data_IF_239704766796
#
_entry.id   IF_239704766796
#
_cell.length_a   1.000
_cell.length_b   1.000
_cell.length_c   1.000
_cell.angle_alpha   90.00
_cell.angle_beta   90.00
_cell.angle_gamma   90.00
#
_symmetry.space_group_name_H-M   'P 1'
#
loop_
_entity.id
_entity.type
_entity.pdbx_description
1 polymer ?
#
# COMPACT_ATOMS: atom_id res chain seq x y z
N UNK A 1 -17.49 -96.91 88.15
CA UNK A 1 -17.20 -98.06 87.70
C UNK A 1 -18.08 -98.91 86.27
N UNK A 2 -17.37 -99.32 85.85
CA UNK A 2 -17.19 -99.80 84.27
C UNK A 2 -18.33 -100.85 84.51
N UNK A 3 -19.72 -100.86 83.39
CA UNK A 3 -20.32 -101.86 83.02
C UNK A 3 -19.99 -102.83 82.52
N UNK A 4 -19.95 -104.39 82.83
CA UNK A 4 -19.57 -105.43 82.67
C UNK A 4 -20.87 -105.96 81.72
N UNK A 5 -20.95 -105.88 80.36
CA UNK A 5 -21.51 -106.64 79.68
C UNK A 5 -21.90 -108.15 79.58
N UNK A 6 -23.00 -108.74 79.79
CA UNK A 6 -22.61 -110.20 79.88
C UNK A 6 -23.30 -110.81 78.05
N UNK A 7 -22.56 -111.64 77.75
CA UNK A 7 -23.06 -112.60 76.50
C UNK A 7 -24.76 -112.71 76.16
N UNK A 8 -25.53 -112.33 77.30
CA UNK A 8 -27.03 -112.67 77.40
C UNK A 8 -27.74 -110.88 76.43
N UNK A 9 -26.84 -110.24 76.59
CA UNK A 9 -27.15 -108.91 76.28
C UNK A 9 -27.20 -108.27 74.14
N UNK A 10 -26.80 -109.87 73.85
CA UNK A 10 -26.74 -109.75 72.34
C UNK A 10 -27.70 -110.53 71.81
N UNK A 11 -28.96 -110.83 72.84
CA UNK A 11 -30.08 -111.96 72.21
C UNK A 11 -31.22 -110.99 72.39
N UNK A 12 -31.78 -110.30 71.51
CA UNK A 12 -32.98 -109.16 70.88
C UNK A 12 -33.16 -107.94 70.06
N UNK A 13 -32.29 -108.15 68.99
CA UNK A 13 -32.90 -107.06 68.26
C UNK A 13 -33.06 -107.55 66.55
N UNK A 14 -33.91 -108.00 66.57
CA UNK A 14 -34.56 -108.04 64.73
C UNK A 14 -33.21 -107.68 63.72
N UNK A 15 -32.85 -109.26 63.63
CA UNK A 15 -33.01 -109.92 61.83
C UNK A 15 -32.60 -108.99 60.57
N UNK A 16 -31.53 -108.05 61.06
CA UNK A 16 -31.01 -107.54 59.87
C UNK A 16 -29.84 -106.57 59.53
N UNK A 17 -28.96 -106.24 60.99
CA UNK A 17 -27.75 -105.77 61.27
C UNK A 17 -26.67 -106.77 60.47
N UNK A 18 -26.80 -107.48 59.97
CA UNK A 18 -25.38 -108.17 58.68
C UNK A 18 -26.10 -107.84 57.44
N UNK A 19 -25.60 -106.50 57.02
CA UNK A 19 -25.58 -106.29 55.52
C UNK A 19 -25.72 -107.87 54.53
N UNK A 20 -26.31 -107.79 53.90
CA UNK A 20 -26.77 -108.96 53.04
C UNK A 20 -25.25 -109.83 52.51
N UNK A 21 -25.39 -111.06 53.13
CA UNK A 21 -24.45 -111.71 53.20
C UNK A 21 -23.49 -112.01 51.99
N UNK A 22 -22.05 -111.18 52.12
CA UNK A 22 -20.75 -111.09 51.15
C UNK A 22 -21.49 -111.69 49.56
N UNK A 23 -21.43 -111.44 48.53
CA UNK A 23 -21.83 -111.91 47.49
C UNK A 23 -21.00 -112.73 47.46
N UNK A 24 -21.45 -114.23 47.09
CA UNK A 24 -20.42 -115.73 47.24
C UNK A 24 -19.90 -115.56 46.15
N UNK A 25 -19.45 -114.94 45.58
CA UNK A 25 -18.44 -114.90 44.53
C UNK A 25 -17.13 -115.62 44.86
N UNK A 26 -17.11 -116.95 44.34
CA UNK A 26 -15.52 -117.54 44.18
C UNK A 26 -15.29 -116.45 43.41
N UNK A 27 -13.79 -116.35 43.22
CA UNK A 27 -12.61 -115.83 43.24
C UNK A 27 -12.67 -115.94 41.31
N UNK A 28 -12.38 -115.02 40.82
CA UNK A 28 -12.96 -114.88 39.14
C UNK A 28 -12.59 -116.14 38.18
N UNK A 29 -13.15 -116.70 37.61
CA UNK A 29 -12.56 -117.64 37.34
C UNK A 29 -11.11 -117.15 36.54
N UNK A 30 -10.49 -118.51 36.17
CA UNK A 30 -8.64 -118.02 35.13
C UNK A 30 -9.35 -117.66 33.81
N UNK A 31 -10.38 -118.23 32.82
CA UNK A 31 -11.12 -117.76 32.06
C UNK A 31 -11.70 -115.90 32.04
N UNK A 32 -12.61 -115.77 32.87
CA UNK A 32 -12.93 -114.48 33.41
C UNK A 32 -12.04 -113.43 33.79
N UNK A 33 -10.43 -113.77 34.44
CA UNK A 33 -9.92 -112.73 34.68
C UNK A 33 -9.25 -112.82 33.22
N UNK A 34 -8.80 -113.56 32.67
CA UNK A 34 -7.94 -113.44 31.55
C UNK A 34 -8.88 -112.51 30.57
N UNK A 35 -10.37 -112.66 30.17
CA UNK A 35 -11.02 -111.57 29.65
C UNK A 35 -11.23 -110.23 29.89
N UNK A 36 -11.08 -110.09 31.34
CA UNK A 36 -10.88 -108.86 32.14
C UNK A 36 -9.82 -108.08 31.91
N UNK A 37 -9.02 -109.08 31.89
CA UNK A 37 -7.05 -108.06 30.93
C UNK A 37 -6.81 -107.94 30.01
N UNK A 38 -7.41 -108.75 28.60
CA UNK A 38 -7.63 -108.75 27.41
C UNK A 38 -8.78 -107.23 27.42
N UNK A 39 -10.18 -107.13 27.71
CA UNK A 39 -10.68 -105.72 27.54
C UNK A 39 -9.33 -104.56 27.77
N UNK A 40 -9.04 -104.77 29.44
CA UNK A 40 -8.45 -103.66 29.67
C UNK A 40 -7.29 -102.98 28.90
N UNK A 41 -6.41 -104.21 28.46
CA UNK A 41 -5.51 -104.08 27.75
C UNK A 41 -5.73 -103.19 26.13
N UNK A 42 -7.06 -103.48 25.85
CA UNK A 42 -7.56 -103.12 24.36
C UNK A 42 -7.98 -101.64 24.91
N UNK A 43 -8.66 -101.48 26.30
CA UNK A 43 -8.92 -99.61 26.20
C UNK A 43 -7.79 -98.81 26.26
N UNK A 44 -6.67 -99.80 27.32
CA UNK A 44 -5.29 -99.33 27.31
C UNK A 44 -4.59 -98.55 25.91
N UNK A 45 -4.37 -99.44 25.09
CA UNK A 45 -4.35 -99.26 23.79
C UNK A 45 -4.99 -98.37 22.98
N UNK A 46 -6.34 -98.31 23.23
CA UNK A 46 -7.17 -97.45 22.61
C UNK A 46 -7.16 -95.62 23.54
N UNK A 47 -6.40 -95.99 24.40
CA UNK A 47 -6.46 -94.85 25.10
C UNK A 47 -5.11 -94.24 24.91
N UNK A 48 -4.12 -94.85 24.84
CA UNK A 48 -2.56 -94.43 23.89
C UNK A 48 -2.72 -93.87 22.81
N UNK A 49 -3.33 -94.38 21.80
CA UNK A 49 -3.36 -94.20 20.73
C UNK A 49 -3.91 -93.11 20.36
N UNK A 50 -5.42 -92.52 21.47
CA UNK A 50 -5.80 -90.96 21.55
C UNK A 50 -4.65 -90.39 22.23
N UNK A 51 -3.74 -90.77 22.85
CA UNK A 51 -3.05 -89.88 23.37
C UNK A 51 -1.88 -89.40 22.68
N UNK A 52 -0.97 -90.35 21.81
CA UNK A 52 -0.55 -89.94 20.78
C UNK A 52 -1.21 -88.85 19.35
N UNK A 53 -2.31 -89.17 19.10
CA UNK A 53 -2.96 -88.56 18.36
C UNK A 53 -2.98 -86.48 18.83
N UNK A 54 -3.49 -86.84 20.02
CA UNK A 54 -3.71 -85.94 20.42
C UNK A 54 -2.26 -84.64 21.23
N UNK A 55 -1.13 -85.58 21.25
CA UNK A 55 0.21 -85.41 20.83
C UNK A 55 0.63 -84.42 19.81
N UNK A 56 0.28 -85.17 19.10
CA UNK A 56 0.74 -84.22 17.48
C UNK A 56 0.23 -83.44 17.45
N UNK A 57 -0.83 -83.19 17.33
CA UNK A 57 -2.10 -82.14 17.19
C UNK A 57 -1.47 -80.82 17.94
N UNK A 58 -1.34 -81.24 19.60
CA UNK A 58 -0.45 -80.14 19.91
C UNK A 58 1.02 -79.71 19.46
N UNK A 59 1.99 -80.79 18.69
CA UNK A 59 3.42 -80.47 18.03
C UNK A 59 2.95 -79.58 17.16
N UNK A 60 2.00 -79.81 16.26
CA UNK A 60 1.52 -79.18 15.23
C UNK A 60 1.02 -77.34 15.12
N UNK A 61 0.38 -77.55 16.64
CA UNK A 61 -0.41 -76.18 16.84
C UNK A 61 0.90 -75.54 17.45
N UNK A 62 1.75 -75.91 18.60
CA UNK A 62 3.28 -75.57 18.86
C UNK A 62 3.87 -74.90 17.89
N UNK A 63 4.08 -75.54 16.65
CA UNK A 63 5.16 -75.66 15.42
C UNK A 63 4.13 -73.88 14.77
N UNK A 64 2.78 -74.47 14.50
CA UNK A 64 2.37 -72.91 14.06
C UNK A 64 2.30 -71.94 14.98
N UNK A 65 2.28 -71.76 16.34
CA UNK A 65 2.35 -70.55 16.79
C UNK A 65 3.45 -70.00 16.95
N UNK A 66 4.78 -71.24 16.65
CA UNK A 66 6.12 -70.56 16.66
C UNK A 66 6.16 -69.57 15.59
N UNK A 67 5.98 -70.03 14.47
CA UNK A 67 5.70 -69.51 13.22
C UNK A 67 5.21 -68.33 13.31
N UNK A 68 3.86 -68.10 13.68
CA UNK A 68 2.85 -66.54 13.68
C UNK A 68 3.61 -65.61 14.63
N UNK A 69 4.29 -66.19 15.79
CA UNK A 69 4.90 -65.35 16.84
C UNK A 69 6.43 -64.67 16.08
N UNK A 70 7.14 -65.43 15.18
CA UNK A 70 8.34 -64.77 14.61
C UNK A 70 8.05 -64.11 13.18
N UNK A 71 6.61 -64.26 12.65
CA UNK A 71 6.46 -62.83 12.14
C UNK A 71 6.19 -62.05 12.67
N UNK A 72 5.22 -61.84 13.69
CA UNK A 72 5.23 -60.89 14.29
C UNK A 72 6.06 -59.98 14.68
N UNK A 73 7.25 -60.67 15.13
CA UNK A 73 8.24 -60.02 15.51
C UNK A 73 9.17 -59.49 14.61
N UNK A 74 9.31 -59.87 13.04
CA UNK A 74 9.52 -59.25 12.14
C UNK A 74 8.56 -57.81 11.93
N UNK A 75 7.10 -58.02 11.78
CA UNK A 75 6.50 -57.13 11.52
C UNK A 75 6.78 -55.72 12.62
N UNK A 76 7.00 -56.38 14.25
CA UNK A 76 7.03 -55.36 14.72
C UNK A 76 8.66 -54.51 14.84
N UNK A 77 9.53 -55.01 14.00
CA UNK A 77 10.75 -54.65 13.89
C UNK A 77 10.64 -53.51 12.82
N UNK A 78 9.86 -54.25 11.31
CA UNK A 78 9.44 -53.26 10.28
C UNK A 78 8.67 -51.99 11.19
N UNK A 79 7.53 -51.88 12.03
CA UNK A 79 6.83 -50.95 12.19
C UNK A 79 7.77 -49.98 13.42
N UNK A 80 8.67 -50.58 13.67
CA UNK A 80 10.14 -49.62 14.44
C UNK A 80 10.41 -48.86 13.77
N UNK A 81 11.52 -49.30 12.86
CA UNK A 81 12.23 -48.80 11.22
C UNK A 81 11.29 -47.48 10.94
N UNK A 82 10.33 -47.92 10.29
CA UNK A 82 8.93 -46.94 9.97
C UNK A 82 8.56 -45.56 10.91
N UNK A 83 8.65 -46.21 12.03
CA UNK A 83 8.35 -45.08 13.56
C UNK A 83 9.96 -44.07 13.36
N UNK A 84 10.36 -44.68 13.67
CA UNK A 84 11.94 -43.98 13.55
C UNK A 84 12.11 -43.14 12.03
N UNK A 85 12.05 -43.43 10.95
CA UNK A 85 11.93 -42.77 9.79
C UNK A 85 10.93 -41.57 9.98
N UNK A 86 9.49 -41.79 10.88
CA UNK A 86 8.66 -40.38 10.93
C UNK A 86 9.15 -39.47 11.83
N UNK A 87 9.40 -39.87 12.94
CA UNK A 87 10.13 -39.36 13.78
C UNK A 87 11.60 -37.88 12.93
N UNK A 88 12.48 -38.99 12.34
CA UNK A 88 13.46 -37.94 11.71
C UNK A 88 12.68 -36.73 10.67
N UNK A 89 11.79 -37.42 10.07
CA UNK A 89 10.89 -36.67 8.81
C UNK A 89 10.62 -35.29 9.60
N UNK A 90 9.81 -35.85 10.77
CA UNK A 90 8.79 -34.65 11.68
C UNK A 90 10.08 -33.44 12.58
N UNK A 91 11.02 -33.85 12.66
CA UNK A 91 12.06 -33.08 13.04
C UNK A 91 12.85 -32.46 11.77
N UNK A 92 13.03 -32.65 10.51
CA UNK A 92 13.28 -32.16 9.78
C UNK A 92 12.27 -31.06 9.38
N UNK A 93 10.72 -31.20 9.26
CA UNK A 93 9.74 -30.33 8.87
C UNK A 93 9.80 -29.44 10.20
N UNK A 94 10.00 -29.80 11.45
CA UNK A 94 9.82 -28.85 12.22
C UNK A 94 11.11 -27.60 12.42
N UNK A 95 12.31 -28.00 11.78
CA UNK A 95 13.56 -27.36 11.47
C UNK A 95 13.01 -26.19 10.42
N UNK A 96 12.27 -26.68 9.15
CA UNK A 96 12.38 -26.18 7.95
C UNK A 96 11.14 -25.07 8.69
N UNK A 97 9.79 -25.17 9.88
CA UNK A 97 8.80 -24.51 10.05
C UNK A 97 9.49 -23.26 10.87
N UNK A 98 10.43 -23.35 11.68
CA UNK A 98 11.06 -22.44 12.83
C UNK A 98 12.05 -21.34 11.60
N UNK A 99 12.74 -22.41 10.52
CA UNK A 99 13.17 -21.27 9.63
C UNK A 99 12.20 -20.52 8.67
N UNK A 100 11.07 -20.83 8.60
CA UNK A 100 9.78 -20.01 8.07
C UNK A 100 9.59 -19.04 8.94
N UNK A 101 9.30 -19.11 10.11
CA UNK A 101 8.51 -18.00 11.24
C UNK A 101 9.33 -16.88 10.48
N UNK A 102 10.63 -16.43 10.94
CA UNK A 102 11.38 -15.21 10.91
C UNK A 102 11.75 -14.89 9.66
N UNK A 103 11.11 -15.40 8.38
CA UNK A 103 10.99 -15.19 7.41
C UNK A 103 9.79 -14.61 7.03
N UNK A 104 8.75 -15.01 7.51
CA UNK A 104 7.34 -15.11 7.32
C UNK A 104 7.27 -13.35 7.78
N UNK A 105 7.68 -12.87 9.01
CA UNK A 105 7.71 -11.70 10.57
C UNK A 105 8.53 -10.59 9.51
N UNK A 106 9.85 -10.73 8.98
CA UNK A 106 10.94 -9.76 7.87
C UNK A 106 10.03 -9.47 7.13
N UNK A 107 9.17 -10.65 6.52
CA UNK A 107 8.31 -9.89 4.59
C UNK A 107 7.00 -8.95 5.66
N UNK A 108 6.55 -9.66 6.45
CA UNK A 108 6.13 -8.60 6.48
C UNK A 108 6.00 -7.17 7.51
N UNK A 109 7.16 -7.24 8.21
CA UNK A 109 7.44 -5.48 8.26
C UNK A 109 8.19 -4.77 7.05
N UNK A 110 8.38 -5.23 5.63
CA UNK A 110 8.91 -5.12 4.82
C UNK A 110 7.41 -4.40 4.25
N UNK A 111 6.34 -4.92 4.41
CA UNK A 111 5.19 -4.88 3.78
C UNK A 111 4.52 -3.85 4.60
N UNK A 112 4.65 -3.65 6.00
CA UNK A 112 4.44 -2.63 6.79
C UNK A 112 5.34 -1.24 6.41
N UNK A 113 6.38 -1.60 6.28
CA UNK A 113 6.89 -0.41 5.51
C UNK A 113 6.73 0.28 4.26
N UNK A 114 6.76 -0.74 3.60
CA UNK A 114 6.02 -0.16 2.04
C UNK A 114 5.03 0.51 1.89
N UNK A 115 3.50 -0.17 2.72
CA UNK A 115 2.86 0.59 2.84
C UNK A 115 2.34 2.13 3.69
N UNK A 116 3.60 1.87 4.56
CA UNK A 116 3.59 3.20 5.25
C UNK A 116 4.46 4.30 3.90
N UNK A 117 5.37 4.05 3.30
CA UNK A 117 5.93 4.97 2.30
C UNK A 117 5.14 5.48 1.20
N UNK A 118 4.30 4.60 0.77
CA UNK A 118 2.93 4.85 -0.34
C UNK A 118 2.25 5.80 0.09
N UNK A 119 1.81 5.04 1.76
CA UNK A 119 0.74 6.47 1.91
C UNK A 119 1.42 7.45 2.21
N UNK A 120 2.59 7.76 2.88
CA UNK A 120 3.26 9.55 2.88
C UNK A 120 3.18 9.90 1.78
N UNK A 121 3.90 9.29 0.24
CA UNK A 121 4.26 9.91 -0.94
C UNK A 121 2.18 10.12 -1.84
N UNK A 122 1.84 9.12 -1.31
CA UNK A 122 -0.23 9.31 -1.85
C UNK A 122 -0.21 10.83 -0.75
N UNK A 123 -0.25 11.35 -0.19
CA UNK A 123 -0.43 12.30 0.93
C UNK A 123 0.25 13.65 0.77
N UNK A 124 1.90 13.03 0.43
CA UNK A 124 2.18 14.45 -0.30
C UNK A 124 2.00 14.61 -1.59
N UNK A 125 1.57 13.92 -2.44
CA UNK A 125 1.09 14.50 -4.06
C UNK A 125 -0.64 14.65 -3.94
N UNK A 126 -1.11 14.51 -2.88
CA UNK A 126 -2.19 15.43 -2.83
C UNK A 126 -2.01 16.62 -2.23
N UNK A 127 -1.44 16.83 -1.30
CA UNK A 127 -0.65 18.30 -0.86
C UNK A 127 -0.29 19.27 -1.96
N UNK A 128 0.57 18.87 -3.15
CA UNK A 128 1.15 19.01 -4.28
C UNK A 128 0.51 19.72 -5.11
N UNK A 129 -0.91 18.42 -5.70
CA UNK A 129 -1.74 19.29 -6.54
C UNK A 129 -2.61 20.02 -5.50
N UNK A 130 -2.90 20.00 -4.80
CA UNK A 130 -4.14 20.76 -3.97
C UNK A 130 -3.21 22.48 -4.44
N UNK A 131 -2.09 23.07 -3.73
CA UNK A 131 -1.38 23.69 -4.40
C UNK A 131 -1.42 24.57 -6.05
N UNK A 132 -1.07 23.67 -6.57
CA UNK A 132 -1.04 23.63 -8.01
C UNK A 132 -2.26 23.91 -8.63
N UNK A 133 -3.70 23.21 -8.15
CA UNK A 133 -4.93 23.52 -8.36
C UNK A 133 -4.94 24.88 -8.07
N UNK A 134 -4.65 25.43 -6.94
CA UNK A 134 -4.95 26.54 -6.25
C UNK A 134 -4.33 28.29 -7.09
N UNK A 135 -3.12 27.83 -7.57
CA UNK A 135 -2.33 28.53 -8.47
C UNK A 135 -2.88 28.60 -9.59
N UNK A 136 -3.60 27.72 -10.25
CA UNK A 136 -4.24 27.37 -11.79
C UNK A 136 -5.33 28.56 -11.38
N UNK A 137 -6.11 28.27 -10.21
CA UNK A 137 -7.49 29.30 -10.02
C UNK A 137 -7.10 30.59 -9.99
N UNK A 138 -5.86 30.97 -9.27
CA UNK A 138 -5.41 32.18 -9.30
C UNK A 138 -5.11 33.12 -10.92
N UNK A 139 -4.22 31.98 -10.99
CA UNK A 139 -4.02 32.71 -12.76
C UNK A 139 -4.91 32.70 -13.48
N UNK A 140 -6.03 31.68 -13.57
CA UNK A 140 -7.35 31.92 -14.08
C UNK A 140 -7.99 33.19 -13.68
N UNK A 141 -8.36 33.83 -13.03
CA UNK A 141 -8.94 34.90 -12.34
C UNK A 141 -7.93 36.12 -12.80
N UNK A 142 -6.59 35.82 -12.84
CA UNK A 142 -5.56 37.01 -13.08
C UNK A 142 -5.90 37.26 -14.83
N UNK A 143 -5.72 36.40 -15.74
CA UNK A 143 -6.18 36.52 -16.85
C UNK A 143 -7.83 37.07 -17.27
N UNK A 144 -8.50 36.74 -16.64
CA UNK A 144 -9.91 37.27 -16.60
C UNK A 144 -10.10 38.86 -16.66
N UNK A 145 -9.11 39.04 -15.46
CA UNK A 145 -9.08 40.50 -15.21
C UNK A 145 -8.24 40.70 -16.19
N UNK A 146 -7.06 40.45 -16.75
CA UNK A 146 -6.24 41.19 -18.10
C UNK A 146 -7.19 41.45 -19.10
N UNK A 147 -7.86 40.08 -19.19
CA UNK A 147 -8.95 40.66 -20.74
C UNK A 147 -9.87 41.59 -20.60
N UNK A 148 -10.48 41.55 -19.04
CA UNK A 148 -11.75 42.71 -18.78
C UNK A 148 -10.56 43.99 -19.01
N UNK A 149 -9.51 44.47 -18.77
CA UNK A 149 -8.56 45.81 -18.70
C UNK A 149 -8.51 45.55 -20.22
N UNK A 150 -7.83 45.15 -21.25
CA UNK A 150 -8.02 44.84 -22.41
C UNK A 150 -8.90 45.51 -23.49
N UNK A 151 -10.04 44.54 -22.52
CA UNK A 151 -11.48 45.42 -23.29
C UNK A 151 -11.82 46.78 -23.41
N UNK A 152 -11.59 47.05 -21.72
CA UNK A 152 -11.77 48.17 -21.50
C UNK A 152 -10.78 49.56 -22.33
N UNK A 153 -9.79 49.00 -22.24
CA UNK A 153 -8.36 50.27 -23.00
C UNK A 153 -8.56 49.99 -24.61
N UNK A 154 -9.35 48.77 -25.10
CA UNK A 154 -9.35 48.93 -27.06
C UNK A 154 -10.26 49.65 -26.48
N UNK A 155 -11.54 49.73 -26.23
CA UNK A 155 -12.99 50.93 -26.24
C UNK A 155 -12.66 51.97 -26.10
N UNK A 156 -11.74 52.61 -25.24
CA UNK A 156 -10.92 53.68 -25.34
C UNK A 156 -10.29 54.42 -25.94
N UNK A 157 -9.08 53.09 -26.83
CA UNK A 157 -8.19 53.56 -28.15
C UNK A 157 -9.38 54.09 -29.26
N UNK A 158 -10.50 53.53 -29.38
CA UNK A 158 -11.34 53.30 -30.59
C UNK A 158 -11.98 54.77 -30.56
N UNK A 159 -12.80 55.03 -29.14
CA UNK A 159 -13.20 56.53 -29.20
C UNK A 159 -12.11 57.35 -29.26
N UNK A 160 -10.65 57.68 -28.82
CA UNK A 160 -9.95 58.65 -29.59
C UNK A 160 -9.63 58.50 -30.53
N UNK A 161 -9.86 57.52 -31.85
CA UNK A 161 -9.70 57.28 -33.07
C UNK A 161 -10.84 58.12 -33.78
N UNK A 162 -11.92 58.19 -32.96
CA UNK A 162 -12.84 58.71 -33.62
C UNK A 162 -12.83 60.14 -33.30
N UNK A 163 -12.17 60.49 -32.17
CA UNK A 163 -11.94 61.77 -32.11
C UNK A 163 -10.89 62.51 -32.84
N UNK A 164 -9.96 61.98 -33.41
CA UNK A 164 -8.68 61.87 -33.95
C UNK A 164 -9.36 62.16 -35.48
N UNK A 165 -9.87 61.56 -35.35
CA UNK A 165 -10.78 61.46 -37.34
C UNK A 165 -11.42 63.17 -37.29
N UNK A 166 -12.28 63.25 -36.14
CA UNK A 166 -13.09 64.60 -36.37
C UNK A 166 -12.45 65.82 -36.19
N UNK A 167 -11.24 65.59 -35.21
CA UNK A 167 -10.19 66.21 -35.09
C UNK A 167 -9.81 66.95 -36.62
N UNK A 168 -8.83 66.04 -37.30
CA UNK A 168 -8.51 65.96 -38.75
C UNK A 168 -9.45 66.28 -39.98
N UNK A 169 -10.82 65.98 -39.75
CA UNK A 169 -11.51 66.69 -40.56
C UNK A 169 -11.56 68.36 -40.32
N UNK A 170 -11.47 68.66 -38.60
CA UNK A 170 -11.61 70.60 -38.79
C UNK A 170 -10.73 71.02 -39.19
N UNK A 171 -9.92 70.47 -39.00
CA UNK A 171 -8.03 70.72 -39.31
C UNK A 171 -8.01 70.95 -40.83
N UNK A 172 -8.57 70.28 -41.96
CA UNK A 172 -8.80 70.17 -43.09
C UNK A 172 -9.98 71.45 -43.56
N UNK A 173 -10.45 71.39 -43.22
CA UNK A 173 -11.67 72.48 -43.34
C UNK A 173 -11.25 74.10 -42.81
N UNK A 174 -10.19 73.83 -41.86
CA UNK A 174 -9.88 75.11 -41.64
C UNK A 174 -8.87 75.67 -42.26
N UNK A 175 -8.18 74.59 -42.96
CA UNK A 175 -7.03 74.77 -43.60
C UNK A 175 -7.50 75.33 -45.02
N UNK A 176 -9.00 74.83 -45.40
CA UNK A 176 -9.50 75.17 -46.74
C UNK A 176 -9.62 76.86 -46.67
N UNK A 177 -10.48 77.19 -45.33
CA UNK A 177 -10.89 78.53 -45.44
C UNK A 177 -9.88 79.35 -45.49
N UNK A 178 -8.24 79.21 -44.65
CA UNK A 178 -7.34 79.78 -44.80
C UNK A 178 -6.94 80.09 -46.08
N UNK A 179 -6.82 78.80 -47.05
CA UNK A 179 -6.66 79.54 -48.21
C UNK A 179 -7.40 79.79 -48.91
N UNK A 180 -8.74 79.80 -48.71
CA UNK A 180 -9.72 81.12 -49.78
C UNK A 180 -8.83 82.67 -48.84
N UNK A 181 -8.95 82.56 -47.96
CA UNK A 181 -8.92 83.89 -47.62
C UNK A 181 -7.57 84.08 -47.54
N UNK A 182 -6.34 83.55 -47.83
CA UNK A 182 -4.91 84.27 -48.24
C UNK A 182 -4.94 84.54 -50.03
N UNK A 183 -5.87 83.92 -50.66
CA UNK A 183 -5.96 84.34 -52.29
C UNK A 183 -7.11 85.34 -52.42
N UNK A 184 -8.09 85.86 -51.41
CA UNK A 184 -8.95 86.78 -51.30
C UNK A 184 -7.94 87.97 -51.13
N UNK A 185 -7.04 87.85 -49.95
CA UNK A 185 -5.73 88.94 -49.96
C UNK A 185 -4.70 89.32 -50.85
N UNK A 186 -4.37 87.96 -51.42
CA UNK A 186 -3.80 88.22 -52.51
C UNK A 186 -4.06 89.10 -53.83
N UNK A 187 -5.54 88.83 -53.70
CA UNK A 187 -6.34 89.93 -55.37
C UNK A 187 -6.54 91.13 -54.41
N UNK A 188 -6.41 91.52 -53.15
CA UNK A 188 -6.65 92.81 -52.65
C UNK A 188 -5.56 93.48 -52.31
N UNK A 189 -4.26 93.16 -51.95
CA UNK A 189 -2.77 93.48 -52.34
C UNK A 189 -2.35 94.59 -54.07
N UNK A 190 -2.99 93.44 -55.04
CA UNK A 190 -2.92 93.82 -56.62
C UNK A 190 -3.01 95.19 -56.47
N UNK A 191 -3.78 96.10 -55.74
CA UNK A 191 -4.13 97.31 -56.08
C UNK A 191 -4.11 98.14 -54.96
N UNK A 192 -2.63 98.68 -55.20
CA UNK A 192 -1.69 99.53 -54.57
C UNK A 192 -0.23 99.58 -54.81
N UNK A 193 0.05 100.23 -56.00
CA UNK A 193 1.56 100.05 -56.21
C UNK A 193 2.08 101.86 -55.80
N UNK A 194 1.76 102.14 -54.70
CA UNK A 194 2.90 104.17 -54.48
C UNK A 194 2.93 104.12 -53.59
N UNK A 195 4.27 104.84 -53.73
CA UNK A 195 4.81 105.89 -52.50
C UNK A 195 4.99 104.58 -51.54
N UNK A 196 6.45 104.76 -51.00
CA UNK A 196 7.13 106.18 -50.94
C UNK A 196 8.79 105.68 -50.17
N UNK A 197 9.85 106.22 -50.14
CA UNK A 197 11.07 106.38 -50.05
C UNK A 197 11.03 106.81 -48.56
N UNK A 198 11.24 105.85 -47.27
CA UNK A 198 11.03 106.74 -45.81
C UNK A 198 12.58 106.30 -45.25
N UNK A 199 13.15 107.41 -44.79
CA UNK A 199 14.27 107.60 -44.43
C UNK A 199 14.51 107.12 -43.11
N UNK A 200 13.59 106.80 -42.30
CA UNK A 200 13.25 106.43 -41.21
C UNK A 200 12.92 104.74 -40.81
N UNK A 201 13.12 104.36 -42.17
CA UNK A 201 13.00 102.48 -42.08
C UNK A 201 14.73 101.92 -42.02
N UNK A 202 15.34 102.99 -42.73
CA UNK A 202 16.63 102.53 -42.96
C UNK A 202 17.77 102.68 -41.77
N UNK A 203 16.94 103.98 -40.79
CA UNK A 203 17.70 103.83 -39.20
C UNK A 203 17.27 102.59 -38.45
N UNK A 204 15.82 101.83 -38.31
CA UNK A 204 15.30 101.11 -37.39
C UNK A 204 16.02 99.58 -37.94
N UNK A 205 16.28 99.67 -39.45
CA UNK A 205 16.64 98.71 -40.43
C UNK A 205 18.14 98.00 -39.52
N UNK A 206 18.73 99.85 -39.65
CA UNK A 206 20.39 99.31 -39.35
C UNK A 206 19.89 99.49 -37.38
N UNK A 207 19.43 99.40 -36.95
CA UNK A 207 18.72 98.86 -35.32
C UNK A 207 18.71 97.49 -35.03
N UNK A 208 17.99 97.30 -35.91
CA UNK A 208 17.69 95.58 -35.78
C UNK A 208 18.66 94.82 -36.34
N UNK A 209 19.29 95.68 -37.54
CA UNK A 209 20.56 94.38 -37.63
C UNK A 209 21.77 94.37 -36.73
N UNK A 210 21.77 96.09 -35.75
CA UNK A 210 22.86 95.67 -34.42
C UNK A 210 22.42 94.62 -33.67
N UNK A 211 20.80 94.66 -33.21
CA UNK A 211 20.26 94.04 -32.38
C UNK A 211 20.53 92.28 -32.55
N UNK A 212 20.19 92.13 -34.34
CA UNK A 212 20.46 90.87 -34.71
C UNK A 212 22.10 90.62 -34.09
N UNK A 213 22.93 91.18 -34.65
CA UNK A 213 24.49 91.20 -34.17
C UNK A 213 24.54 90.78 -33.31
N UNK A 214 23.97 91.17 -32.15
CA UNK A 214 24.38 91.35 -30.73
C UNK A 214 23.67 90.11 -30.38
N UNK A 215 22.60 89.33 -30.80
CA UNK A 215 21.61 88.62 -30.39
C UNK A 215 22.25 87.22 -31.08
N UNK A 216 23.18 87.39 -32.04
CA UNK A 216 23.91 86.11 -32.46
C UNK A 216 25.02 85.68 -31.88
N UNK A 217 25.89 86.77 -31.67
CA UNK A 217 26.93 86.77 -30.50
C UNK A 217 26.54 86.10 -29.73
N UNK A 218 25.56 86.49 -29.01
CA UNK A 218 25.10 86.06 -27.75
C UNK A 218 24.35 84.20 -28.04
N UNK A 219 24.26 84.20 -29.17
CA UNK A 219 23.53 82.98 -29.70
C UNK A 219 25.26 82.03 -29.78
N UNK A 220 26.42 82.35 -30.44
CA UNK A 220 27.32 81.69 -30.23
C UNK A 220 27.80 81.40 -29.34
N UNK A 221 27.77 82.52 -27.95
CA UNK A 221 28.68 82.30 -27.08
C UNK A 221 27.51 81.06 -26.57
N UNK A 222 26.34 81.05 -26.28
CA UNK A 222 25.92 79.96 -25.77
C UNK A 222 26.22 78.49 -26.42
N UNK A 223 26.34 78.67 -27.78
CA UNK A 223 26.43 77.22 -28.43
C UNK A 223 28.11 77.02 -28.13
N UNK A 224 28.89 78.20 -27.98
CA UNK A 224 30.05 77.92 -27.19
C UNK A 224 30.32 77.02 -25.87
N UNK A 225 29.29 77.29 -25.31
CA UNK A 225 29.12 76.99 -24.05
C UNK A 225 28.64 75.77 -23.69
N UNK A 226 27.62 75.10 -24.88
CA UNK A 226 26.55 73.97 -25.02
C UNK A 226 27.95 72.68 -25.13
N UNK A 227 28.80 73.67 -26.29
CA UNK A 227 30.26 72.50 -26.81
C UNK A 227 30.79 72.52 -25.74
N UNK A 228 31.21 73.51 -25.06
CA UNK A 228 31.82 73.23 -24.10
C UNK A 228 31.60 71.72 -22.77
N UNK A 229 30.30 72.22 -22.48
CA UNK A 229 29.55 71.09 -21.54
C UNK A 229 29.66 69.60 -21.99
N UNK A 230 28.93 70.07 -23.65
CA UNK A 230 28.90 68.45 -24.20
C UNK A 230 30.36 68.12 -23.72
N UNK A 231 31.64 68.66 -24.64
CA UNK A 231 32.98 68.08 -24.83
C UNK A 231 33.17 67.13 -23.33
N UNK A 232 32.76 68.65 -22.05
CA UNK A 232 32.82 67.48 -20.91
C UNK A 232 32.29 66.72 -20.16
N UNK A 233 31.04 66.46 -20.50
CA UNK A 233 30.02 65.47 -20.26
C UNK A 233 30.96 64.11 -21.38
N UNK A 234 31.40 64.13 -22.45
CA UNK A 234 32.08 63.15 -23.15
C UNK A 234 32.82 62.38 -22.48
N UNK A 235 34.05 63.50 -21.63
CA UNK A 235 35.25 63.17 -20.94
C UNK A 235 34.89 62.22 -19.91
N UNK A 236 34.13 62.94 -18.84
CA UNK A 236 33.17 61.98 -17.72
C UNK A 236 32.74 61.06 -18.41
N UNK A 237 32.35 60.67 -19.65
CA UNK A 237 31.57 59.12 -19.78
C UNK A 237 33.03 58.59 -20.54
N UNK A 238 33.97 58.95 -20.80
CA UNK A 238 35.14 58.15 -20.96
C UNK A 238 36.08 57.88 -19.54
N UNK A 239 35.67 58.39 -19.00
CA UNK A 239 36.58 58.46 -17.41
C UNK A 239 35.28 57.33 -16.85
N UNK A 240 34.45 57.36 -17.11
CA UNK A 240 33.40 56.42 -16.75
C UNK A 240 33.88 54.78 -17.27
N UNK A 241 33.43 55.11 -18.06
CA UNK A 241 33.92 54.06 -19.00
C UNK A 241 35.32 53.39 -18.87
N UNK A 242 36.66 54.08 -17.85
CA UNK A 242 37.94 53.60 -17.91
C UNK A 242 37.55 52.63 -16.39
N UNK A 243 36.78 53.70 -15.70
CA UNK A 243 36.57 53.08 -14.28
C UNK A 243 36.21 51.56 -14.03
N UNK A 244 35.15 51.51 -14.77
CA UNK A 244 34.23 50.17 -15.31
C UNK A 244 34.95 49.08 -15.73
N UNK A 245 35.71 49.26 -17.19
CA UNK A 245 36.87 48.63 -17.65
C UNK A 245 38.45 48.50 -16.46
N UNK A 246 38.66 48.87 -15.67
CA UNK A 246 39.63 48.60 -15.20
C UNK A 246 38.81 47.77 -13.66
N UNK A 247 39.08 46.39 -13.66
CA UNK A 247 38.74 45.86 -12.14
C UNK A 247 40.20 46.13 -11.15
N UNK A 248 40.43 47.06 -9.97
CA UNK A 248 41.20 47.11 -9.00
C UNK A 248 42.10 45.82 -8.84
N UNK A 249 43.43 46.05 -9.29
CA UNK A 249 44.86 45.67 -8.42
C UNK A 249 44.61 47.06 -7.77
N UNK A 250 44.82 46.99 -6.41
CA UNK A 250 45.77 47.22 -5.60
C UNK A 250 45.27 47.46 -3.85
N UNK A 251 45.85 46.54 -3.19
CA UNK A 251 45.89 45.58 -1.87
C UNK A 251 47.19 46.78 -1.46
N UNK A 252 46.97 46.95 -0.34
CA UNK A 252 47.39 47.94 0.86
C UNK A 252 47.19 49.08 1.20
N UNK A 253 47.01 49.39 2.33
CA UNK A 253 47.03 49.11 3.71
C UNK A 253 46.27 49.79 4.64
N UNK A 254 46.31 48.93 6.25
CA UNK A 254 45.77 49.38 7.39
C UNK A 254 44.29 49.03 7.96
N UNK A 255 44.95 47.89 8.45
CA UNK A 255 44.69 47.19 9.68
C UNK A 255 43.03 47.44 10.45
N UNK A 256 43.00 46.48 11.41
CA UNK A 256 41.71 46.55 12.76
C UNK A 256 40.17 46.23 12.26
N UNK A 257 39.29 45.22 12.79
CA UNK A 257 40.13 44.04 13.54
C UNK A 257 39.07 43.23 13.39
N UNK A 258 38.82 42.09 13.95
CA UNK A 258 37.71 41.12 14.60
C UNK A 258 36.27 40.76 13.75
N UNK A 259 36.17 39.58 13.38
CA UNK A 259 36.08 38.31 13.43
C UNK A 259 35.28 37.66 12.95
N UNK A 260 35.47 35.72 12.42
CA UNK A 260 34.66 35.17 12.39
C UNK A 260 33.72 34.77 12.28
N UNK A 261 32.41 33.91 11.43
CA UNK A 261 33.15 33.04 10.26
C UNK A 261 32.22 32.73 9.55
N UNK A 262 32.61 31.51 8.63
CA UNK A 262 31.58 31.50 7.44
C UNK A 262 30.25 30.63 7.38
N UNK A 263 29.42 30.82 6.50
CA UNK A 263 28.55 30.04 5.44
C UNK A 263 28.75 28.59 4.60
N UNK A 264 28.03 27.65 4.59
CA UNK A 264 28.55 26.81 3.51
C UNK A 264 27.42 26.90 2.37
N UNK A 265 28.16 26.57 1.18
CA UNK A 265 27.81 26.11 0.03
C UNK A 265 26.44 25.79 -0.45
N UNK A 266 26.28 26.77 -1.33
CA UNK A 266 25.82 26.38 -3.25
C UNK A 266 26.11 25.21 -4.01
N UNK A 267 25.35 24.43 -4.24
CA UNK A 267 25.64 23.90 -5.74
C UNK A 267 24.18 23.40 -6.07
N UNK A 268 23.23 23.91 -6.98
CA UNK A 268 22.12 23.47 -8.10
C UNK A 268 22.84 22.79 -8.99
N UNK A 269 22.85 21.89 -9.46
CA UNK A 269 22.21 21.30 -11.34
C UNK A 269 21.87 20.66 -11.04
N UNK A 270 20.75 21.11 -12.19
CA UNK A 270 19.51 20.27 -12.99
C UNK A 270 20.03 20.51 -14.36
N UNK A 271 20.30 18.67 -14.94
CA UNK A 271 20.19 18.94 -16.03
C UNK A 271 18.38 18.15 -16.48
N UNK A 272 17.76 18.70 -17.34
CA UNK A 272 16.83 18.47 -18.22
C UNK A 272 17.12 17.46 -18.92
N UNK A 273 16.45 15.91 -18.91
CA UNK A 273 15.81 15.28 -20.12
C UNK A 273 14.31 14.87 -20.15
N UNK A 274 14.16 15.42 -21.18
CA UNK A 274 12.67 15.16 -21.94
C UNK A 274 12.38 13.54 -22.42
N UNK A 275 11.49 13.13 -21.88
CA UNK A 275 10.94 11.47 -22.64
C UNK A 275 9.43 11.86 -22.05
N UNK A 276 8.64 12.16 -22.91
CA UNK A 276 7.34 11.85 -23.62
C UNK A 276 7.07 10.55 -23.26
N UNK A 277 6.16 10.04 -22.30
CA UNK A 277 4.96 8.36 -22.68
C UNK A 277 3.94 8.51 -22.41
N UNK A 278 2.82 8.25 -22.57
CA UNK A 278 1.56 8.46 -22.99
C UNK A 278 1.07 7.34 -22.21
N UNK A 279 0.07 7.92 -21.09
CA UNK A 279 -0.42 6.43 -20.24
C UNK A 279 -2.05 6.10 -20.76
N UNK A 280 -2.93 5.59 -21.22
CA UNK A 280 -4.15 5.49 -21.51
C UNK A 280 -5.17 5.51 -20.22
N UNK A 281 -5.98 6.18 -20.85
CA UNK A 281 -7.98 6.19 -19.54
C UNK A 281 -8.04 5.21 -19.52
N UNK A 282 -8.20 4.23 -18.27
CA UNK A 282 -9.51 3.19 -17.76
C UNK A 282 -10.13 4.13 -17.01
N UNK A 283 -11.43 4.41 -17.46
CA UNK A 283 -12.78 4.75 -16.04
C UNK A 283 -13.38 3.54 -16.51
N UNK A 284 -13.50 3.16 -14.57
CA UNK A 284 -14.62 2.03 -14.35
C UNK A 284 -15.53 2.76 -13.02
N UNK A 285 -16.53 3.12 -13.55
CA UNK A 285 -17.65 3.41 -12.62
C UNK A 285 -18.48 2.53 -12.07
N UNK A 286 -18.37 2.32 -10.62
CA UNK A 286 -19.06 1.98 -9.93
C UNK A 286 -20.12 2.50 -9.55
N UNK A 287 -21.75 1.92 -9.90
CA UNK A 287 -22.75 1.89 -9.55
C UNK A 287 -23.01 1.80 -8.10
N UNK A 288 -23.56 2.59 -6.90
CA UNK A 288 -24.08 2.05 -5.84
C UNK A 288 -25.54 2.39 -5.75
N UNK A 289 -26.49 1.39 -5.37
CA UNK A 289 -27.89 0.93 -5.46
C UNK A 289 -28.29 1.23 -4.25
N UNK A 290 -28.81 2.20 -3.34
CA UNK A 290 -29.35 1.85 -2.37
C UNK A 290 -31.06 1.09 -1.99
N UNK A 291 -31.42 0.73 -1.00
CA UNK A 291 -33.10 0.10 -0.65
C UNK A 291 -33.16 1.17 -0.03
N UNK A 292 -34.30 1.82 0.00
CA UNK A 292 -35.04 2.64 0.49
C UNK A 292 -36.52 1.56 1.07
N UNK A 293 -37.00 1.42 2.66
CA UNK A 293 -37.58 0.40 3.10
C UNK A 293 -38.50 0.28 4.56
N UNK A 294 -38.67 0.98 4.67
CA UNK A 294 -39.87 1.30 6.38
C UNK A 294 -39.83 0.16 6.53
N UNK A 295 -40.27 -0.16 8.11
CA UNK A 295 -40.45 -1.13 8.56
C UNK A 295 -40.48 -0.87 9.76
N UNK A 296 -41.47 -0.33 10.39
CA UNK A 296 -41.78 0.26 11.77
C UNK A 296 -42.51 -1.23 12.94
N UNK A 297 -41.65 -0.93 14.69
CA UNK A 297 -42.77 -2.13 15.42
C UNK A 297 -41.78 -2.01 16.48
N UNK A 298 -41.71 -0.70 17.42
CA UNK A 298 -41.83 -1.62 19.26
C UNK A 298 -40.99 -1.24 20.36
N UNK A 299 -41.13 -0.25 20.62
CA UNK A 299 -40.46 -0.25 21.83
C UNK A 299 -40.78 -0.85 23.62
N UNK A 300 -39.65 -1.91 23.72
CA UNK A 300 -39.98 -2.01 25.41
C UNK A 300 -38.78 -1.30 25.79
N UNK A 301 -38.62 -0.98 27.04
CA UNK A 301 -37.24 -0.07 27.93
C UNK A 301 -36.60 -1.17 28.89
N UNK A 302 -35.22 -0.85 28.96
CA UNK A 302 -34.04 -0.67 30.17
C UNK A 302 -33.39 -2.73 30.45
N UNK A 303 -32.54 -2.00 30.75
CA UNK A 303 -31.61 -3.11 31.23
C UNK A 303 -30.00 -2.43 31.24
N UNK A 304 -28.85 -1.35 31.50
CA UNK A 304 -27.35 -1.66 31.04
C UNK A 304 -26.50 -2.93 31.27
N UNK A 305 -25.87 -3.57 30.21
CA UNK A 305 -24.65 -4.59 30.72
C UNK A 305 -23.76 -3.77 30.24
N UNK A 306 -22.58 -3.27 30.81
CA UNK A 306 -21.42 -3.33 30.70
C UNK A 306 -20.62 -3.29 29.70
N UNK A 307 -19.69 -2.35 29.41
CA UNK A 307 -18.74 -2.10 28.12
C UNK A 307 -17.63 -3.30 28.75
N UNK A 308 -17.59 -3.86 27.74
CA UNK A 308 -16.19 -4.91 27.54
C UNK A 308 -15.38 -4.71 26.15
N UNK A 309 -14.18 -3.79 26.23
CA UNK A 309 -12.95 -3.69 24.99
C UNK A 309 -13.14 -5.25 24.12
N UNK A 310 -13.46 -5.04 22.92
CA UNK A 310 -13.68 -6.00 21.86
C UNK A 310 -12.26 -5.70 21.25
N UNK A 311 -10.87 -6.23 21.34
CA UNK A 311 -9.82 -6.24 20.56
C UNK A 311 -10.28 -7.08 19.12
N UNK A 312 -9.33 -6.33 18.19
CA UNK A 312 -10.19 -6.10 16.81
C UNK A 312 -9.28 -7.97 16.49
N UNK A 313 -8.92 -8.89 17.06
CA UNK A 313 -8.11 -10.00 16.74
C UNK A 313 -8.93 -11.40 16.75
N UNK A 314 -10.36 -11.61 17.26
CA UNK A 314 -11.27 -12.60 17.58
C UNK A 314 -12.21 -12.69 15.70
N UNK A 315 -12.24 -11.70 14.96
CA UNK A 315 -13.23 -11.82 13.65
C UNK A 315 -12.37 -13.09 12.55
N UNK A 316 -10.95 -13.10 12.80
CA UNK A 316 -10.33 -13.73 11.94
C UNK A 316 -10.15 -15.36 12.12
N UNK A 317 -10.22 -15.68 13.56
CA UNK A 317 -10.24 -16.77 14.19
C UNK A 317 -11.23 -17.13 13.66
N UNK A 318 -12.35 -16.65 14.08
CA UNK A 318 -14.45 -17.13 13.82
C UNK A 318 -14.51 -17.68 12.60
N UNK A 319 -14.09 -16.95 11.73
CA UNK A 319 -13.97 -17.55 10.35
C UNK A 319 -13.32 -19.08 9.87
N UNK A 320 -12.31 -18.87 10.34
CA UNK A 320 -11.03 -20.36 10.33
C UNK A 320 -11.73 -21.25 11.32
N UNK A 321 -12.70 -20.65 12.37
CA UNK A 321 -13.09 -22.02 13.61
C UNK A 321 -14.69 -22.17 12.30
N UNK A 322 -15.49 -21.67 12.06
CA UNK A 322 -15.97 -22.31 11.13
C UNK A 322 -16.53 -22.85 9.88
N UNK A 323 -14.98 -22.27 9.00
CA UNK A 323 -14.96 -23.38 8.25
C UNK A 323 -14.07 -25.01 8.79
N UNK A 324 -13.53 -24.89 9.43
CA UNK A 324 -13.05 -26.40 10.26
C UNK A 324 -14.84 -26.88 10.29
N UNK A 325 -15.32 -26.24 11.07
CA UNK A 325 -16.74 -27.19 11.61
C UNK A 325 -17.46 -27.57 10.39
N UNK A 326 -17.70 -26.63 8.96
CA UNK A 326 -18.39 -27.14 7.74
C UNK A 326 -17.39 -28.18 7.44
N UNK A 327 -16.58 -28.59 7.51
CA UNK A 327 -15.26 -29.61 6.81
C UNK A 327 -15.66 -30.90 7.60
N UNK A 328 -15.88 -30.86 9.00
CA UNK A 328 -16.55 -31.80 9.84
C UNK A 328 -17.50 -32.53 9.89
N UNK A 329 -18.68 -31.28 9.25
CA UNK A 329 -20.17 -32.04 9.12
C UNK A 329 -20.21 -32.80 7.43
N UNK A 330 -19.36 -31.85 6.55
CA UNK A 330 -19.19 -32.15 5.45
C UNK A 330 -19.04 -34.18 4.93
N UNK A 331 -17.55 -33.82 5.62
CA UNK A 331 -16.83 -35.66 6.18
C UNK A 331 -17.69 -36.60 6.80
N UNK A 332 -18.88 -35.88 8.11
CA UNK A 332 -19.89 -37.16 8.52
C UNK A 332 -21.07 -37.91 7.87
N UNK A 333 -21.50 -36.26 7.18
CA UNK A 333 -22.52 -36.37 5.88
C UNK A 333 -21.92 -37.65 4.73
N UNK A 334 -21.10 -37.61 4.22
CA UNK A 334 -20.59 -38.42 3.28
C UNK A 334 -20.30 -39.77 3.63
N UNK A 335 -20.01 -39.96 4.89
CA UNK A 335 -19.63 -40.97 5.67
C UNK A 335 -21.35 -41.91 5.85
N UNK A 336 -22.04 -40.99 6.26
CA UNK A 336 -23.50 -41.38 6.56
C UNK A 336 -24.07 -42.21 5.35
N UNK A 337 -23.98 -40.92 3.94
CA UNK A 337 -24.05 -41.54 2.59
C UNK A 337 -23.57 -42.80 1.99
N UNK A 338 -22.52 -43.12 2.10
CA UNK A 338 -21.58 -44.34 2.15
C UNK A 338 -22.50 -45.55 2.83
N UNK A 339 -22.41 -45.29 4.03
CA UNK A 339 -23.18 -46.39 5.12
C UNK A 339 -24.32 -46.93 4.63
N UNK A 340 -25.13 -46.00 3.94
CA UNK A 340 -26.55 -45.28 3.95
C UNK A 340 -26.58 -46.54 2.14
N UNK A 341 -25.42 -46.56 1.52
CA UNK A 341 -25.60 -47.19 0.24
C UNK A 341 -25.46 -48.72 -0.03
N UNK A 342 -24.30 -48.95 1.48
CA UNK A 342 -23.74 -50.02 1.47
C UNK A 342 -24.05 -50.95 2.49
N UNK A 343 -25.74 -50.25 2.94
CA UNK A 343 -26.12 -51.26 3.96
C UNK A 343 -27.03 -51.78 2.82
#
# INVERSE_FOLDING_TARGET
MPRIYTLNDVGNNDGSKLGSPPSNRYPPSRLELEEQLKKDREKFIRSAKQLIAKYHALDKKNKCMQSALDASHKENESIQNDLDRSYEENERMQKSMNQMIPLANRLNGLNNKLVSQITCERKSHADLNAKQLKEIESLKSTVKSLESIISSMQKASSLKDSDIISLGTKINELEAELEQATQKVSLKDSNTNQLCSNPSLEIKAKELENELEKVTQNSSFKDGLIFCLRSRVSNLEDELDQIVSQPHQIIHDSKIGSAEADPPSSSNDYKHDEVVEEIPHFSSHYSEREPDGKGDYGSIPAVPVIALGGNSNTLVNDQKTMLIFFFVILTFTIILIIWHIYR
#
